data_IF_730194732680
#
_entry.id   IF_730194732680
#
_cell.length_a   1.000
_cell.length_b   1.000
_cell.length_c   1.000
_cell.angle_alpha   90.00
_cell.angle_beta   90.00
_cell.angle_gamma   90.00
#
_symmetry.space_group_name_H-M   'P 1'
#
loop_
_entity.id
_entity.type
_entity.pdbx_description
1 polymer ?
#
# COMPACT_ATOMS: atom_id res chain seq x y z
N UNK A 1 0.90 -4.23 16.22
CA UNK A 1 -0.03 -4.39 15.64
C UNK A 1 0.55 -4.74 13.95
N UNK A 2 0.08 -6.21 13.93
CA UNK A 2 1.27 -7.11 12.82
C UNK A 2 0.50 -6.84 11.18
N UNK A 3 0.73 -6.64 9.66
CA UNK A 3 0.33 -6.93 8.80
C UNK A 3 0.79 -8.31 8.43
N UNK A 4 -0.70 -9.20 8.33
CA UNK A 4 -0.50 -10.05 7.52
C UNK A 4 -0.65 -10.57 6.38
N UNK A 5 0.28 -11.19 5.43
CA UNK A 5 0.30 -11.18 4.22
C UNK A 5 -1.20 -12.48 3.72
N UNK A 6 -2.25 -12.19 2.58
CA UNK A 6 -2.83 -12.81 1.68
C UNK A 6 -1.76 -13.39 1.27
N UNK A 7 -1.52 -15.17 1.59
CA UNK A 7 -0.70 -16.05 0.31
C UNK A 7 -0.61 -15.53 -0.95
N UNK A 8 -2.39 -15.47 -1.77
CA UNK A 8 -2.41 -15.05 -3.27
C UNK A 8 -1.74 -13.76 -3.38
N UNK A 9 -1.67 -12.64 -2.45
CA UNK A 9 -1.13 -11.60 -2.62
C UNK A 9 0.08 -11.61 -2.71
N UNK A 10 1.26 -11.75 -2.10
CA UNK A 10 2.47 -12.49 -1.78
C UNK A 10 2.93 -13.13 -3.02
N UNK A 11 2.18 -13.90 -3.46
CA UNK A 11 2.67 -14.84 -4.60
C UNK A 11 2.47 -14.13 -5.83
N UNK A 12 1.02 -13.14 -5.98
CA UNK A 12 0.97 -12.08 -7.02
C UNK A 12 2.26 -10.93 -7.26
N UNK A 13 3.27 -10.39 -6.32
CA UNK A 13 3.74 -10.03 -6.25
C UNK A 13 4.47 -9.28 -7.30
N UNK A 14 4.79 -8.50 -8.08
CA UNK A 14 5.78 -8.46 -9.46
C UNK A 14 6.52 -6.90 -9.12
N UNK A 15 7.70 -7.15 -9.37
CA UNK A 15 8.61 -6.09 -9.06
C UNK A 15 8.70 -5.15 -8.17
N UNK A 16 7.85 -5.81 -6.44
CA UNK A 16 7.96 -5.50 -5.64
C UNK A 16 8.13 -5.97 -4.60
N UNK A 17 9.20 -5.83 -3.90
CA UNK A 17 9.52 -6.51 -2.35
C UNK A 17 8.91 -6.27 -1.00
N UNK A 18 8.96 -7.55 -0.01
CA UNK A 18 7.80 -7.35 0.62
C UNK A 18 8.30 -6.93 1.25
N UNK A 19 10.15 -6.41 1.54
CA UNK A 19 10.45 -5.38 2.74
C UNK A 19 10.30 -3.82 2.30
N UNK A 20 9.94 -3.31 1.13
CA UNK A 20 9.17 -2.14 0.46
C UNK A 20 8.12 -1.56 0.91
N UNK A 21 7.12 -2.67 1.04
CA UNK A 21 5.49 -2.96 1.59
C UNK A 21 6.22 -2.63 2.76
N UNK A 22 6.90 -3.22 3.62
CA UNK A 22 7.45 -2.40 5.18
C UNK A 22 7.98 -0.91 5.23
N UNK A 23 8.43 -0.76 4.36
CA UNK A 23 9.12 0.69 4.49
C UNK A 23 7.74 1.90 4.24
N UNK A 24 7.16 1.55 3.55
CA UNK A 24 6.11 2.39 2.90
C UNK A 24 4.79 2.32 4.06
N UNK A 25 4.37 0.97 4.73
CA UNK A 25 3.66 1.20 6.08
C UNK A 25 4.67 1.53 6.91
N UNK A 26 5.75 1.27 7.10
CA UNK A 26 6.09 2.10 8.46
C UNK A 26 7.01 3.66 8.58
N UNK A 27 6.49 4.00 6.85
CA UNK A 27 6.82 5.51 6.53
C UNK A 27 5.81 6.72 7.31
N UNK A 28 6.58 7.77 7.85
CA UNK A 28 6.19 8.52 8.36
C UNK A 28 5.12 9.59 7.35
N UNK A 29 5.43 9.50 6.58
CA UNK A 29 4.83 10.13 5.38
C UNK A 29 3.93 8.88 4.08
N UNK A 30 2.99 8.51 4.84
CA UNK A 30 2.38 8.36 4.37
C UNK A 30 0.73 8.21 3.96
N UNK A 31 -0.07 8.17 2.66
CA UNK A 31 -1.54 8.41 2.20
C UNK A 31 -1.78 7.53 2.49
N UNK A 32 -2.68 7.00 3.41
CA UNK A 32 -4.31 6.53 3.28
C UNK A 32 -5.04 6.82 2.78
N UNK A 33 -5.83 6.08 1.73
CA UNK A 33 -6.71 6.04 1.09
C UNK A 33 -8.18 5.32 1.00
N UNK A 34 -9.31 5.39 1.18
CA UNK A 34 -10.58 4.50 1.35
C UNK A 34 -10.61 4.02 -0.51
N UNK A 35 -10.56 2.55 -0.40
CA UNK A 35 -10.73 2.09 -1.94
C UNK A 35 -12.19 0.68 -1.89
N UNK A 36 -12.32 0.78 -3.10
CA UNK A 36 -13.77 -0.85 -2.93
C UNK A 36 -13.12 -1.33 -4.40
N UNK A 37 -13.40 -2.24 -4.51
CA UNK A 37 -12.66 -3.08 -6.02
C UNK A 37 -13.97 -4.65 -5.45
N UNK A 38 -14.34 -4.80 -6.59
CA UNK A 38 -15.30 -5.54 -6.56
C UNK A 38 -16.31 -6.00 -5.68
N UNK A 39 -16.48 -5.00 -4.79
CA UNK A 39 -17.52 -4.76 -3.56
C UNK A 39 -16.90 -5.25 -2.14
N UNK A 40 -15.55 -5.49 -2.14
CA UNK A 40 -13.91 -5.28 -1.29
C UNK A 40 -13.41 -4.21 -1.01
N UNK A 41 -14.30 -3.74 -0.02
CA UNK A 41 -13.54 -2.21 0.85
C UNK A 41 -11.88 -2.44 1.45
N UNK A 42 -11.12 -1.48 1.24
CA UNK A 42 -10.03 -2.01 1.44
C UNK A 42 -9.67 -0.55 1.69
N UNK A 43 -8.24 -0.22 2.45
CA UNK A 43 -7.33 0.71 2.45
C UNK A 43 -6.37 0.61 1.50
N UNK A 44 -6.31 1.58 0.46
CA UNK A 44 -4.85 1.70 -0.03
C UNK A 44 -3.86 2.88 0.61
N UNK A 45 -2.91 2.35 0.57
CA UNK A 45 -1.66 3.38 1.50
C UNK A 45 -1.08 3.86 0.68
N UNK A 46 -0.51 4.81 0.19
CA UNK A 46 0.56 5.58 -0.98
C UNK A 46 1.54 6.13 0.06
N UNK A 47 3.04 5.61 -0.74
CA UNK A 47 4.42 6.04 0.39
C UNK A 47 6.15 5.99 -0.89
N UNK A 48 6.51 6.22 -0.22
CA UNK A 48 7.95 6.36 -0.53
C UNK A 48 8.73 5.42 0.15
N UNK A 49 9.35 4.62 -0.42
CA UNK A 49 10.44 3.76 -0.10
C UNK A 49 11.51 4.63 0.18
N UNK A 50 12.32 4.03 0.93
CA UNK A 50 13.96 4.79 1.02
C UNK A 50 14.52 4.57 0.00
N UNK A 51 14.75 4.28 -1.41
CA UNK A 51 14.77 4.41 -2.10
C UNK A 51 14.56 5.45 -3.40
N UNK A 52 13.46 5.75 -2.80
CA UNK A 52 12.51 6.85 -3.33
C UNK A 52 11.36 6.33 -4.17
N UNK A 53 11.33 5.06 -4.71
CA UNK A 53 10.10 4.26 -5.35
C UNK A 53 9.05 4.69 -4.34
N UNK A 54 7.86 5.19 -5.24
CA UNK A 54 6.40 5.67 -4.99
C UNK A 54 5.65 4.36 -5.00
N UNK A 55 5.39 3.77 -3.79
CA UNK A 55 4.15 2.24 -3.77
C UNK A 55 2.92 2.38 -3.18
N UNK A 56 1.87 2.07 -4.06
CA UNK A 56 0.75 1.82 -3.07
C UNK A 56 0.36 0.07 -2.90
N UNK A 57 -0.08 0.02 -1.41
CA UNK A 57 -0.04 -0.72 -0.88
C UNK A 57 -1.65 -1.04 -0.61
N UNK A 58 -2.21 -1.97 -0.74
CA UNK A 58 -3.60 -2.19 -0.66
C UNK A 58 -3.95 -3.01 0.58
N UNK A 59 -4.64 -3.12 1.92
CA UNK A 59 -4.94 -3.05 3.10
C UNK A 59 -6.20 -3.55 3.32
N UNK A 60 -6.42 -4.60 3.42
CA UNK A 60 -7.86 -4.92 4.30
C UNK A 60 -8.04 -4.65 5.56
N UNK A 61 -8.99 -4.38 6.21
CA UNK A 61 -9.25 -4.62 7.86
C UNK A 61 -10.56 -5.94 8.03
N UNK A 62 -10.00 -7.04 8.57
CA UNK A 62 -9.97 -7.60 8.98
C UNK A 62 -11.34 -8.54 10.22
N UNK A 63 -11.21 -6.95 11.27
CA UNK A 63 -12.24 -6.67 11.56
C UNK A 63 -11.30 -6.64 13.20
N UNK A 64 -11.43 -6.05 13.78
CA UNK A 64 -10.50 -5.48 15.62
C UNK A 64 -9.55 -4.79 15.52
N UNK A 65 -8.15 -5.37 15.20
CA UNK A 65 -7.14 -5.02 15.36
C UNK A 65 -5.78 -5.78 14.19
N UNK A 66 -6.26 -6.66 13.55
CA UNK A 66 -5.77 -7.28 12.58
C UNK A 66 -5.83 -6.63 10.83
N UNK A 67 -4.68 -6.45 10.35
CA UNK A 67 -4.51 -6.06 9.00
C UNK A 67 -4.25 -7.05 8.26
N UNK A 68 -4.43 -6.98 7.01
CA UNK A 68 -3.67 -8.15 5.71
C UNK A 68 -3.85 -6.89 4.55
N UNK A 69 -2.62 -7.33 4.11
CA UNK A 69 -1.74 -7.13 2.54
C UNK A 69 -2.67 -7.85 1.75
N UNK A 70 -3.52 -6.85 1.05
CA UNK A 70 -3.65 -7.93 -0.27
C UNK A 70 -3.32 -7.51 -1.33
N UNK A 71 -2.33 -6.56 -1.52
CA UNK A 71 -1.29 -6.17 -2.73
C UNK A 71 -0.71 -5.26 -2.54
N UNK A 72 0.43 -5.27 -3.38
CA UNK A 72 1.40 -4.20 -3.49
C UNK A 72 1.90 -3.78 -5.13
N UNK A 73 1.57 -2.78 -5.11
CA UNK A 73 2.34 -2.19 -6.53
C UNK A 73 2.98 -1.22 -6.49
N UNK A 74 4.04 -0.58 -8.30
CA UNK A 74 4.08 0.58 -8.15
C UNK A 74 3.05 1.31 -8.26
N UNK A 75 3.29 2.37 -8.04
CA UNK A 75 1.79 3.50 -8.26
C UNK A 75 1.82 3.68 -10.04
N UNK A 76 0.59 4.04 -10.39
CA UNK A 76 0.49 4.88 -11.71
C UNK A 76 0.83 5.81 -11.96
N UNK A 77 1.50 6.36 -12.94
CA UNK A 77 1.56 7.95 -13.21
C UNK A 77 0.70 9.28 -12.76
N UNK A 78 -0.89 8.56 -12.96
CA UNK A 78 -1.40 9.44 -12.62
C UNK A 78 -1.93 9.31 -11.05
N UNK A 79 -1.94 8.42 -10.29
CA UNK A 79 -1.43 8.00 -8.94
C UNK A 79 -0.07 8.65 -8.40
N UNK A 80 1.04 8.62 -8.65
CA UNK A 80 1.79 9.33 -8.37
C UNK A 80 1.78 11.12 -8.36
N UNK A 81 1.09 11.41 -9.28
CA UNK A 81 1.34 13.03 -9.85
C UNK A 81 0.00 13.19 -8.61
N UNK A 82 -0.42 12.78 -8.60
CA UNK A 82 -1.34 13.08 -7.00
C UNK A 82 -0.84 12.88 -5.45
N UNK A 83 -0.16 11.86 -5.28
CA UNK A 83 0.88 11.64 -4.13
C UNK A 83 1.80 12.74 -4.36
N UNK A 84 2.24 13.19 -5.47
CA UNK A 84 2.99 14.07 -5.04
C UNK A 84 2.83 15.78 -4.81
N UNK A 85 1.51 15.70 -5.75
CA UNK A 85 1.06 17.09 -4.97
C UNK A 85 0.40 17.17 -3.81
N UNK A 86 -0.06 15.79 -2.58
CA UNK A 86 -0.20 15.85 -1.83
C UNK A 86 1.20 16.06 -0.67
N UNK A 87 2.49 15.91 -0.81
CA UNK A 87 3.53 15.90 -0.47
C UNK A 87 3.86 16.76 -0.36
N UNK A 88 3.48 18.13 -1.45
CA UNK A 88 4.19 19.26 -1.28
C UNK A 88 3.02 20.11 -0.88
N UNK A 89 1.95 19.88 -0.26
CA UNK A 89 0.60 20.33 0.84
C UNK A 89 1.04 20.58 1.92
#
# INVERSE_FOLDING_TARGET
MGYEWLTAALAALRDVETWEVTQVLSAKQRLPLAAESAGVHFLTISGRTETGRALVVAVRLLGGHQQQIIGAREMTPDELARFEAWEAS
#
